data_IF_253684234031
#
_entry.id   IF_253684234031
#
_cell.length_a   1.000
_cell.length_b   1.000
_cell.length_c   1.000
_cell.angle_alpha   90.00
_cell.angle_beta   90.00
_cell.angle_gamma   90.00
#
_symmetry.space_group_name_H-M   'P 1'
#
loop_
_entity.id
_entity.type
_entity.pdbx_description
1 polymer ?
#
# COMPACT_ATOMS: atom_id res chain seq x y z
N UNK A 1 4.37 -28.00 -16.11
CA UNK A 1 4.07 -27.31 -15.20
C UNK A 1 3.02 -27.19 -14.04
N UNK A 2 3.20 -27.71 -12.59
CA UNK A 2 1.99 -28.56 -11.99
C UNK A 2 1.54 -27.31 -11.73
N UNK A 3 -0.18 -27.15 -12.14
CA UNK A 3 -0.43 -26.19 -11.96
C UNK A 3 -0.85 -25.96 -10.08
N UNK A 4 -0.63 -24.41 -9.19
CA UNK A 4 -1.02 -24.77 -8.20
C UNK A 4 -2.34 -24.65 -7.93
N UNK A 5 -2.82 -25.39 -7.50
CA UNK A 5 -3.78 -25.49 -6.81
C UNK A 5 -4.71 -24.06 -6.02
N UNK A 6 -5.40 -23.26 -6.73
CA UNK A 6 -6.20 -22.01 -6.50
C UNK A 6 -6.80 -22.32 -5.80
N UNK A 7 -6.55 -21.91 -3.76
CA UNK A 7 -7.29 -21.81 -3.08
C UNK A 7 -8.34 -21.09 -2.78
N UNK A 8 -8.73 -19.99 -3.57
CA UNK A 8 -9.31 -18.58 -3.64
C UNK A 8 -8.72 -17.70 -4.90
N UNK A 9 -9.65 -17.43 -6.14
CA UNK A 9 -9.64 -16.52 -7.05
C UNK A 9 -10.08 -14.94 -6.79
N UNK A 10 -9.82 -13.94 -7.59
CA UNK A 10 -10.54 -13.05 -7.85
C UNK A 10 -11.92 -13.01 -8.64
N UNK A 11 -12.43 -12.49 -8.70
CA UNK A 11 -13.86 -12.68 -9.49
C UNK A 11 -13.64 -12.36 -10.60
N UNK A 12 -12.55 -12.65 -11.48
CA UNK A 12 -12.13 -12.44 -13.01
C UNK A 12 -11.74 -13.76 -13.90
N UNK A 13 -11.79 -13.87 -14.78
CA UNK A 13 -10.99 -14.77 -15.66
C UNK A 13 -9.57 -14.57 -15.68
N UNK A 14 -9.01 -15.21 -16.09
CA UNK A 14 -7.35 -15.33 -16.39
C UNK A 14 -6.30 -16.19 -15.65
N UNK A 15 -5.12 -16.08 -15.74
CA UNK A 15 -3.79 -16.73 -14.62
C UNK A 15 -3.33 -15.66 -13.96
N UNK A 16 -3.93 -15.82 -12.26
CA UNK A 16 -3.09 -14.84 -11.10
C UNK A 16 -2.44 -15.58 -10.30
N UNK A 17 -1.30 -15.00 -9.42
CA UNK A 17 -0.66 -15.68 -8.30
C UNK A 17 -1.13 -14.86 -7.16
N UNK A 18 -2.07 -15.40 -5.77
CA UNK A 18 -2.57 -14.95 -5.18
C UNK A 18 -1.62 -14.42 -3.56
N UNK A 19 -0.44 -15.19 -4.40
CA UNK A 19 0.76 -14.92 -3.35
C UNK A 19 1.84 -14.93 -4.47
N UNK A 20 2.87 -13.92 -3.97
CA UNK A 20 4.55 -14.44 -4.59
C UNK A 20 5.10 -13.91 -3.60
N UNK A 21 6.56 -14.18 -3.93
CA UNK A 21 7.99 -13.66 -2.95
C UNK A 21 8.84 -12.71 -3.79
N UNK A 22 9.49 -12.26 -3.20
CA UNK A 22 10.76 -11.18 -3.52
C UNK A 22 11.99 -11.06 -2.31
N UNK A 23 12.98 -11.67 -2.54
CA UNK A 23 13.80 -11.59 -1.39
C UNK A 23 13.43 -12.00 -0.13
N UNK A 24 13.58 -11.99 0.56
CA UNK A 24 12.79 -12.55 2.05
C UNK A 24 11.30 -12.02 2.23
N UNK A 25 11.01 -11.47 1.31
CA UNK A 25 9.53 -11.26 1.90
C UNK A 25 8.67 -12.07 0.96
N UNK A 26 7.36 -12.20 1.19
CA UNK A 26 6.46 -12.67 1.03
C UNK A 26 4.56 -11.19 1.09
N UNK A 27 4.25 -11.62 -0.30
CA UNK A 27 3.19 -10.66 -0.96
C UNK A 27 2.07 -11.85 -1.23
N UNK A 28 0.93 -10.96 -0.52
CA UNK A 28 -0.47 -11.35 -0.91
C UNK A 28 -1.31 -9.81 -0.89
N UNK A 29 -1.97 -9.88 -2.65
CA UNK A 29 -2.43 -8.76 -3.08
C UNK A 29 -3.66 -8.86 -2.37
N UNK A 30 -5.08 -7.92 -2.92
CA UNK A 30 -6.52 -7.53 -2.40
C UNK A 30 -7.31 -8.95 -2.32
N UNK A 31 -6.45 -9.70 -1.11
CA UNK A 31 -7.60 -10.45 -0.50
C UNK A 31 -8.67 -10.40 -0.13
N UNK A 32 -9.45 -11.14 -0.92
CA UNK A 32 -11.65 -11.05 0.26
C UNK A 32 -11.72 -12.05 0.69
N UNK A 33 -13.14 -12.53 0.79
CA UNK A 33 -13.48 -13.65 0.71
C UNK A 33 -14.65 -14.13 -0.20
N UNK A 34 -13.54 -14.63 -1.45
CA UNK A 34 -13.27 -15.48 -1.96
C UNK A 34 -13.58 -17.19 -1.71
N UNK A 35 -14.17 -17.73 -2.50
CA UNK A 35 -13.85 -19.28 -2.98
C UNK A 35 -12.99 -19.54 -3.87
N UNK A 36 -12.96 -20.80 -4.67
CA UNK A 36 -12.28 -21.11 -5.49
C UNK A 36 -12.53 -20.27 -6.73
N UNK A 37 -13.91 -20.18 -7.19
CA UNK A 37 -14.54 -19.70 -8.35
C UNK A 37 -14.26 -18.15 -8.52
N UNK A 38 -13.95 -17.10 -7.37
CA UNK A 38 -13.70 -15.85 -7.46
C UNK A 38 -15.19 -15.53 -6.74
N UNK A 39 -16.08 -16.53 -6.03
CA UNK A 39 -17.72 -16.08 -5.32
C UNK A 39 -17.16 -15.07 -4.42
N UNK A 40 -17.87 -14.18 -3.97
CA UNK A 40 -18.01 -13.83 -2.32
C UNK A 40 -18.51 -14.76 -1.46
N UNK A 41 -18.29 -15.36 -0.48
CA UNK A 41 -19.06 -16.38 0.11
C UNK A 41 -19.88 -15.47 1.00
N UNK A 42 -19.67 -14.55 1.58
CA UNK A 42 -20.69 -13.78 2.37
C UNK A 42 -21.09 -12.38 2.05
N UNK A 43 -21.48 -12.41 1.30
CA UNK A 43 -21.87 -10.72 0.70
C UNK A 43 -22.40 -10.08 1.86
N UNK A 44 -22.10 -9.14 1.51
CA UNK A 44 -22.74 -7.80 2.02
C UNK A 44 -22.21 -7.85 3.90
N UNK A 45 -21.49 -9.25 4.32
CA UNK A 45 -21.17 -9.27 5.89
C UNK A 45 -19.46 -9.12 5.91
N UNK A 46 -19.42 -7.80 6.69
CA UNK A 46 -17.96 -7.33 6.90
C UNK A 46 -17.28 -8.08 8.06
N UNK A 47 -17.78 -8.70 8.92
CA UNK A 47 -17.29 -9.52 9.62
C UNK A 47 -16.67 -10.63 9.60
N UNK A 48 -18.36 -11.03 8.43
CA UNK A 48 -17.83 -12.60 7.70
C UNK A 48 -16.70 -12.17 6.36
N UNK A 49 -16.85 -11.50 5.74
CA UNK A 49 -15.63 -11.54 4.84
C UNK A 49 -14.27 -10.80 5.48
N UNK A 50 -14.46 -10.61 6.90
CA UNK A 50 -12.88 -9.94 7.02
C UNK A 50 -12.00 -11.31 7.29
N UNK A 51 -13.15 -12.42 8.63
CA UNK A 51 -12.49 -13.77 8.54
C UNK A 51 -12.06 -14.28 7.38
N UNK A 52 -13.08 -14.40 6.46
CA UNK A 52 -12.54 -15.60 5.45
C UNK A 52 -11.67 -14.86 4.56
N UNK A 53 -11.20 -13.68 4.12
CA UNK A 53 -9.88 -12.60 3.55
C UNK A 53 -8.89 -13.46 4.30
N UNK A 54 -8.91 -13.28 5.95
CA UNK A 54 -7.79 -13.86 6.51
C UNK A 54 -7.40 -15.35 6.41
N UNK A 55 -8.16 -15.71 6.26
CA UNK A 55 -8.38 -17.11 5.77
C UNK A 55 -7.86 -17.49 4.99
N UNK A 56 -7.89 -16.59 3.34
CA UNK A 56 -7.72 -16.71 2.48
C UNK A 56 -6.07 -15.87 2.09
N UNK A 57 -5.60 -15.18 2.97
CA UNK A 57 -4.12 -14.96 3.32
C UNK A 57 -3.60 -15.78 3.88
N UNK A 58 -3.97 -16.73 5.18
CA UNK A 58 -2.93 -17.96 5.72
C UNK A 58 -2.79 -18.95 4.19
N UNK A 59 -3.68 -19.57 3.21
CA UNK A 59 -3.67 -20.09 2.69
C UNK A 59 -2.96 -19.61 1.48
N UNK A 60 -3.10 -18.16 1.35
CA UNK A 60 -1.83 -17.73 -0.30
C UNK A 60 -0.30 -17.77 0.22
N UNK A 61 0.01 -17.25 1.83
CA UNK A 61 1.18 -17.60 2.49
C UNK A 61 1.57 -19.09 2.93
N UNK A 62 1.24 -20.17 2.61
CA UNK A 62 1.46 -21.05 3.06
C UNK A 62 1.81 -22.02 1.65
N UNK A 63 1.28 -21.47 0.63
CA UNK A 63 1.81 -21.38 -1.09
C UNK A 63 3.38 -21.19 -1.07
N UNK A 64 3.36 -20.17 -0.18
CA UNK A 64 5.26 -19.02 0.18
C UNK A 64 6.21 -19.82 0.97
N UNK A 65 5.49 -21.02 1.52
CA UNK A 65 6.02 -21.65 3.16
C UNK A 65 6.25 -20.69 4.02
N UNK A 66 4.82 -19.75 4.24
CA UNK A 66 5.09 -18.62 5.25
C UNK A 66 3.48 -18.83 5.86
N UNK A 67 3.00 -18.35 6.71
CA UNK A 67 1.53 -18.82 7.63
C UNK A 67 1.31 -16.77 8.55
N UNK A 68 0.24 -16.93 8.69
CA UNK A 68 0.15 -15.72 9.67
C UNK A 68 0.64 -15.10 10.30
N UNK A 69 1.81 -16.24 11.15
CA UNK A 69 2.43 -16.04 12.07
C UNK A 69 3.77 -15.11 11.61
N UNK A 70 3.98 -15.24 10.35
CA UNK A 70 5.19 -14.52 9.86
C UNK A 70 4.78 -12.98 9.02
N UNK A 71 3.59 -12.98 9.05
CA UNK A 71 2.88 -11.59 8.91
C UNK A 71 3.25 -10.43 9.58
N UNK A 72 3.96 -9.33 9.05
CA UNK A 72 4.51 -7.75 9.40
C UNK A 72 3.77 -7.06 9.92
N UNK A 73 3.12 -7.04 8.13
CA UNK A 73 1.96 -6.08 8.01
C UNK A 73 0.58 -5.74 7.61
N UNK A 74 -0.41 -5.68 7.52
CA UNK A 74 -1.86 -5.39 7.27
C UNK A 74 -2.34 -4.59 6.36
N UNK A 75 -2.51 -4.37 5.37
CA UNK A 75 -3.46 -2.86 5.29
C UNK A 75 -4.73 -3.78 4.63
N UNK A 76 -5.80 -2.94 5.38
CA UNK A 76 -6.87 -3.11 4.63
C UNK A 76 -7.76 -1.83 4.28
N UNK A 77 -8.51 -2.58 2.77
CA UNK A 77 -8.70 -1.54 2.10
C UNK A 77 -10.66 -1.79 2.68
N UNK A 78 -11.07 -0.43 3.28
CA UNK A 78 -12.32 -1.02 3.92
C UNK A 78 -13.57 -0.31 3.63
N UNK A 79 -14.75 -0.28 3.20
CA UNK A 79 -15.93 0.27 3.20
C UNK A 79 -16.68 0.49 4.46
N UNK A 80 -16.41 1.99 5.22
CA UNK A 80 -17.17 2.29 6.43
C UNK A 80 -18.55 2.42 6.03
N UNK A 81 -19.19 2.46 7.82
CA UNK A 81 -20.55 3.03 7.63
C UNK A 81 -20.63 3.60 9.29
N UNK A 82 -21.69 3.95 9.34
CA UNK A 82 -22.23 4.22 10.69
C UNK A 82 -22.06 3.34 12.25
N UNK A 83 -22.24 2.17 11.23
CA UNK A 83 -22.01 0.84 12.49
C UNK A 83 -20.47 0.54 12.35
N UNK A 84 -19.83 0.67 11.48
CA UNK A 84 -18.33 0.14 11.25
C UNK A 84 -17.25 1.27 11.40
N UNK A 85 -16.51 1.38 12.62
CA UNK A 85 -15.64 2.81 12.39
C UNK A 85 -14.07 1.84 12.04
N UNK A 86 -13.67 2.50 11.87
CA UNK A 86 -11.72 1.82 11.74
C UNK A 86 -11.33 0.83 13.04
N UNK A 87 -11.68 1.56 14.11
CA UNK A 87 -11.19 0.96 15.54
C UNK A 87 -11.84 -0.85 15.90
N UNK A 88 -13.13 -0.67 15.45
CA UNK A 88 -13.98 -2.03 14.87
C UNK A 88 -13.45 -3.00 13.93
N UNK A 89 -12.76 -2.67 13.03
CA UNK A 89 -11.96 -3.20 12.03
C UNK A 89 -10.61 -3.82 12.84
N UNK A 90 -9.91 -3.09 13.30
CA UNK A 90 -8.61 -3.25 13.84
C UNK A 90 -9.03 -4.13 15.04
N UNK A 91 -10.06 -3.99 15.47
CA UNK A 91 -10.42 -5.27 16.90
C UNK A 91 -10.67 -6.20 16.32
N UNK A 92 -11.08 -6.79 15.13
CA UNK A 92 -11.38 -7.55 14.44
C UNK A 92 -10.29 -8.47 13.78
N UNK A 93 -9.34 -7.36 13.48
CA UNK A 93 -8.16 -8.01 12.77
C UNK A 93 -7.46 -8.95 14.05
N UNK A 94 -6.49 -8.38 15.07
CA UNK A 94 -6.57 -8.41 16.00
C UNK A 94 -7.24 -9.52 16.65
N UNK A 95 -8.19 -9.67 16.22
CA UNK A 95 -8.91 -11.00 17.26
C UNK A 95 -8.62 -12.47 16.25
N UNK A 96 -8.27 -11.91 14.88
CA UNK A 96 -8.10 -13.25 13.86
C UNK A 96 -6.84 -13.66 13.38
N UNK A 97 -5.73 -12.89 13.89
CA UNK A 97 -4.43 -12.79 14.08
C UNK A 97 -3.96 -13.64 14.93
N UNK A 98 -2.84 -14.51 14.72
CA UNK A 98 -2.22 -15.18 15.98
C UNK A 98 -1.83 -14.20 16.44
N UNK A 99 -1.74 -14.15 18.01
CA UNK A 99 -0.12 -13.62 19.08
C UNK A 99 0.29 -12.37 18.77
N UNK A 100 0.68 -11.97 20.24
CA UNK A 100 1.57 -10.36 20.27
C UNK A 100 3.51 -11.24 19.96
N UNK A 101 4.35 -10.26 18.98
CA UNK A 101 3.52 -8.86 18.50
C UNK A 101 2.57 -9.09 17.16
N UNK A 102 1.79 -8.23 17.39
CA UNK A 102 0.32 -8.14 16.37
C UNK A 102 1.85 -7.39 15.44
N UNK A 103 1.22 -8.24 13.88
CA UNK A 103 1.61 -7.46 12.61
C UNK A 103 0.88 -5.94 12.90
N UNK A 104 1.85 -4.66 11.81
CA UNK A 104 1.44 -3.69 11.66
C UNK A 104 -0.29 -3.58 10.95
N UNK A 105 -1.15 -3.00 11.67
CA UNK A 105 -2.19 -2.85 10.81
C UNK A 105 -2.81 -1.35 10.43
N UNK A 106 -2.43 -0.90 9.21
CA UNK A 106 -3.18 0.22 8.43
C UNK A 106 -4.53 -0.19 8.05
N UNK A 107 -5.82 0.60 8.24
CA UNK A 107 -6.89 0.88 7.84
C UNK A 107 -6.87 2.23 6.36
N UNK A 108 -7.28 1.89 5.60
CA UNK A 108 -7.75 2.62 4.42
C UNK A 108 -9.49 2.21 3.77
N UNK A 109 -9.89 3.76 5.20
CA UNK A 109 -11.57 4.05 4.44
C UNK A 109 -11.43 4.13 2.57
N UNK A 110 -12.22 3.09 1.97
CA UNK A 110 -12.64 3.71 0.59
C UNK A 110 -14.31 3.60 0.97
N UNK A 111 -14.55 4.13 -0.31
CA UNK A 111 -15.91 4.63 -0.83
C UNK A 111 -16.52 3.07 -1.55
N UNK A 112 -15.59 2.62 -2.11
CA UNK A 112 -16.30 1.06 -3.03
C UNK A 112 -15.35 0.41 -3.47
N UNK A 113 -15.44 -0.88 -3.44
CA UNK A 113 -14.48 -2.33 -3.88
C UNK A 113 -15.10 -2.41 -4.56
N UNK A 114 -13.93 -2.95 -5.73
CA UNK A 114 -13.83 -3.68 -6.75
C UNK A 114 -15.26 -4.26 -7.50
N UNK A 115 -15.82 -5.14 -6.71
CA UNK A 115 -16.81 -6.56 -6.75
C UNK A 115 -17.88 -5.80 -5.80
N UNK A 116 -18.73 -6.48 -6.66
CA UNK A 116 -20.51 -6.05 -6.39
C UNK A 116 -20.29 -6.89 -4.91
N UNK A 117 -20.80 -6.29 -3.59
CA UNK A 117 -21.31 -6.66 -2.46
C UNK A 117 -19.67 -7.09 -1.26
N UNK A 118 -18.80 -7.06 -2.50
CA UNK A 118 -17.78 -6.53 -1.66
C UNK A 118 -17.63 -5.49 -0.38
N UNK A 119 -17.08 -5.58 1.07
CA UNK A 119 -16.68 -4.99 1.90
C UNK A 119 -15.52 -4.82 2.59
N UNK A 120 -14.33 -5.27 2.10
CA UNK A 120 -13.06 -5.53 2.57
C UNK A 120 -12.15 -5.77 1.55
N UNK A 121 -11.19 -5.61 1.36
CA UNK A 121 -9.99 -6.19 1.13
C UNK A 121 -8.53 -6.18 1.74
N UNK A 122 -8.02 -7.31 1.84
CA UNK A 122 -6.70 -7.03 2.69
C UNK A 122 -5.27 -7.14 2.09
N UNK A 123 -4.14 -6.39 2.04
CA UNK A 123 -3.11 -6.51 1.11
C UNK A 123 -2.34 -6.67 2.48
N UNK A 124 -1.08 -8.30 2.59
CA UNK A 124 -0.39 -8.47 3.52
C UNK A 124 1.11 -8.89 3.23
N UNK A 125 2.15 -8.64 3.80
CA UNK A 125 3.51 -8.41 3.65
C UNK A 125 3.81 -9.59 5.14
N UNK A 126 4.74 -10.44 4.65
CA UNK A 126 5.04 -11.55 5.62
C UNK A 126 6.30 -11.46 5.23
N UNK A 127 7.77 -11.92 6.16
CA UNK A 127 8.95 -12.28 6.31
C UNK A 127 8.66 -13.70 7.34
N UNK A 128 9.34 -15.05 6.55
CA UNK A 128 9.43 -15.91 7.26
C UNK A 128 10.48 -15.92 8.38
N UNK A 129 9.61 -16.36 9.42
CA UNK A 129 10.87 -16.81 10.46
C UNK A 129 11.45 -15.60 11.59
N UNK A 130 10.83 -14.34 11.51
CA UNK A 130 11.35 -13.07 11.73
C UNK A 130 11.21 -13.51 13.35
N UNK A 131 10.42 -13.93 13.93
CA UNK A 131 9.94 -14.09 15.15
C UNK A 131 11.10 -14.69 15.44
N UNK A 132 11.77 -15.29 15.22
CA UNK A 132 13.02 -16.52 15.83
C UNK A 132 14.25 -15.66 15.84
N UNK A 133 14.34 -14.30 15.37
CA UNK A 133 14.99 -13.24 15.35
C UNK A 133 14.92 -12.34 16.73
N UNK A 134 16.16 -11.76 17.35
CA UNK A 134 16.17 -10.50 18.27
C UNK A 134 14.88 -9.22 17.33
N UNK A 135 13.91 -9.05 17.63
CA UNK A 135 13.46 -7.79 17.18
C UNK A 135 12.76 -6.67 17.95
N UNK A 136 12.89 -5.49 17.54
CA UNK A 136 12.26 -4.49 17.85
C UNK A 136 10.47 -4.39 17.86
N UNK A 137 9.84 -4.36 18.36
CA UNK A 137 8.33 -3.89 18.29
C UNK A 137 7.87 -2.89 19.03
N UNK A 138 7.42 -2.11 18.82
CA UNK A 138 6.87 -0.99 19.51
C UNK A 138 5.17 -1.11 19.15
N UNK A 139 4.51 -1.12 20.74
CA UNK A 139 3.18 -1.26 20.87
C UNK A 139 3.11 -0.06 21.14
N UNK A 140 1.64 0.58 20.40
CA UNK A 140 1.54 2.15 21.16
C UNK A 140 -0.02 1.91 21.40
N UNK A 141 -0.78 3.00 22.04
CA UNK A 141 -2.62 2.74 22.54
C UNK A 141 -2.85 3.44 20.71
N UNK A 142 -3.54 3.39 20.39
CA UNK A 142 -4.50 3.83 19.34
C UNK A 142 -5.49 4.73 20.12
N UNK A 143 -4.70 5.77 20.75
CA UNK A 143 -6.10 6.64 20.78
C UNK A 143 -7.14 7.36 19.54
N UNK A 144 -7.74 6.94 19.11
CA UNK A 144 -8.73 7.24 18.31
C UNK A 144 -9.65 8.21 18.85
N UNK A 145 -10.10 9.48 19.17
CA UNK A 145 -11.12 10.77 19.23
C UNK A 145 -12.31 10.13 19.65
N UNK A 146 -13.13 9.71 19.42
CA UNK A 146 -14.36 9.02 19.63
C UNK A 146 -14.41 7.93 19.75
N UNK A 147 -13.69 7.21 20.96
CA UNK A 147 -13.59 6.28 21.69
C UNK A 147 -13.01 6.58 23.51
N UNK A 148 -14.22 6.54 24.30
CA UNK A 148 -13.89 6.44 25.72
C UNK A 148 -12.49 6.16 25.78
N UNK A 149 -11.85 6.55 26.66
CA UNK A 149 -10.40 6.00 27.37
C UNK A 149 -10.04 4.57 27.72
N UNK A 150 -11.19 3.92 28.12
CA UNK A 150 -11.49 2.28 28.64
C UNK A 150 -11.53 1.52 28.04
N UNK A 151 -10.51 1.04 27.25
CA UNK A 151 -10.33 -0.43 26.27
C UNK A 151 -9.77 0.26 24.96
N UNK A 152 -9.23 1.19 24.36
CA UNK A 152 -8.92 1.22 23.14
C UNK A 152 -7.73 -0.09 23.25
N UNK A 153 -7.59 -0.80 21.62
CA UNK A 153 -6.92 -1.22 21.71
C UNK A 153 -5.06 -1.36 21.52
N UNK A 154 -4.45 -2.27 21.68
CA UNK A 154 -3.26 -2.14 21.85
C UNK A 154 -2.79 -2.13 20.12
N UNK A 155 -1.85 -1.46 19.43
CA UNK A 155 -1.18 -1.76 18.27
C UNK A 155 -0.08 -1.24 18.21
N UNK A 156 0.31 -2.19 16.99
CA UNK A 156 2.29 -2.00 16.80
C UNK A 156 1.89 -1.12 16.11
N UNK A 157 2.43 0.30 16.04
CA UNK A 157 3.01 1.56 15.26
C UNK A 157 4.04 1.36 14.12
N UNK A 158 4.89 0.27 14.72
CA UNK A 158 6.54 0.07 13.78
C UNK A 158 6.74 -1.16 14.33
N UNK A 159 7.15 -2.07 13.29
CA UNK A 159 7.41 -3.72 13.48
C UNK A 159 8.71 -3.80 12.46
N UNK A 160 9.98 -4.23 13.38
CA UNK A 160 10.98 -4.63 12.64
C UNK A 160 11.29 -6.30 12.61
N UNK A 161 11.31 -6.59 11.16
CA UNK A 161 11.99 -7.74 10.85
C UNK A 161 12.87 -8.31 10.12
N UNK A 162 13.72 -8.07 10.93
CA UNK A 162 15.84 -8.12 10.84
C UNK A 162 15.63 -6.99 9.74
N UNK A 163 15.85 -7.07 8.43
CA UNK A 163 15.94 -5.29 7.72
C UNK A 163 14.83 -4.80 7.79
N UNK A 164 14.20 -5.46 7.07
CA UNK A 164 12.51 -5.10 6.95
C UNK A 164 11.96 -4.27 8.26
N UNK A 165 11.57 -3.19 7.69
CA UNK A 165 10.29 -2.69 8.86
C UNK A 165 9.30 -1.90 8.37
N UNK A 166 8.13 -2.09 8.71
CA UNK A 166 7.22 -1.57 8.41
C UNK A 166 6.04 -0.36 9.33
N UNK A 167 5.63 0.63 9.35
CA UNK A 167 5.06 1.20 10.30
C UNK A 167 3.37 1.24 9.53
N UNK A 168 2.61 1.71 10.61
CA UNK A 168 1.12 1.70 10.43
C UNK A 168 0.80 3.00 9.80
N UNK A 169 -0.12 3.00 8.59
CA UNK A 169 -0.71 4.57 8.18
C UNK A 169 -1.62 5.46 9.33
N UNK A 170 -0.63 6.74 9.53
CA UNK A 170 -1.11 7.23 10.61
C UNK A 170 -2.01 8.80 10.04
N UNK A 171 -2.64 9.07 10.84
CA UNK A 171 -3.66 10.35 10.63
C UNK A 171 -2.87 11.24 11.66
N UNK A 172 -2.96 12.42 11.94
CA UNK A 172 -3.07 13.65 13.30
C UNK A 172 -3.50 13.31 14.57
N UNK A 173 -4.55 12.62 14.21
CA UNK A 173 -5.18 12.11 15.35
C UNK A 173 -4.58 11.06 15.92
N UNK A 174 -4.44 10.17 14.86
CA UNK A 174 -3.17 9.14 16.02
C UNK A 174 -2.18 9.74 16.52
N UNK A 175 -1.53 10.81 16.45
CA UNK A 175 -0.09 11.69 17.10
C UNK A 175 -0.18 12.64 18.18
N UNK A 176 -1.43 12.74 18.06
CA UNK A 176 -1.72 14.05 19.16
C UNK A 176 -2.50 13.53 20.00
N UNK A 177 -2.29 13.95 21.64
CA UNK A 177 -3.00 13.65 22.64
C UNK A 177 -4.52 14.18 22.64
N UNK A 178 -4.56 15.31 22.11
CA UNK A 178 -5.88 16.44 22.48
C UNK A 178 -5.75 16.59 20.52
N UNK A 179 -6.21 15.98 19.65
CA UNK A 179 -6.46 16.55 18.03
C UNK A 179 -7.44 17.07 18.11
N UNK A 180 -7.88 18.66 17.72
CA UNK A 180 -8.86 18.99 18.01
C UNK A 180 -9.87 19.56 16.17
N UNK A 181 -8.53 19.05 15.42
CA UNK A 181 -9.31 19.46 13.55
C UNK A 181 -8.64 20.76 13.47
N UNK A 182 -8.12 21.49 14.34
CA UNK A 182 -7.75 22.82 13.40
C UNK A 182 -5.91 22.61 12.45
N UNK A 183 -5.31 21.64 12.34
CA UNK A 183 -4.50 21.91 11.64
C UNK A 183 -4.84 21.53 9.77
N UNK A 184 -4.60 21.99 9.46
CA UNK A 184 -4.39 22.09 7.89
C UNK A 184 -3.32 20.94 7.43
N UNK A 185 -3.71 20.69 5.89
CA UNK A 185 -3.19 19.60 5.54
C UNK A 185 -1.32 19.20 5.80
N UNK A 186 -0.99 20.15 5.38
CA UNK A 186 0.88 20.63 5.52
C UNK A 186 0.69 20.54 7.12
N UNK A 187 -0.01 21.12 7.85
CA UNK A 187 0.33 21.24 9.48
C UNK A 187 0.10 19.66 9.75
N UNK A 188 -0.87 18.78 9.24
CA UNK A 188 -1.38 17.47 9.35
C UNK A 188 -0.02 16.34 9.03
N UNK A 189 0.57 16.96 7.67
CA UNK A 189 1.86 15.70 6.95
C UNK A 189 2.68 15.88 8.48
N UNK A 190 3.48 17.07 8.51
CA UNK A 190 4.35 17.53 9.63
C UNK A 190 4.12 16.89 10.89
N UNK A 191 3.00 16.36 11.15
CA UNK A 191 2.63 15.81 12.74
C UNK A 191 2.86 14.18 12.34
N UNK A 192 2.56 13.93 11.29
CA UNK A 192 2.21 12.61 10.59
C UNK A 192 4.06 12.01 10.72
N UNK A 193 4.47 13.00 10.05
CA UNK A 193 6.10 12.49 9.82
C UNK A 193 6.97 12.39 10.86
N UNK A 194 6.58 13.15 11.53
CA UNK A 194 7.51 13.76 13.03
C UNK A 194 7.47 12.41 13.27
N UNK A 195 5.60 11.87 14.03
CA UNK A 195 5.50 10.46 14.54
C UNK A 195 6.23 9.47 13.99
N UNK A 196 6.29 9.56 12.57
CA UNK A 196 6.51 8.25 11.89
C UNK A 196 8.33 8.26 11.57
N UNK A 197 9.06 9.07 12.02
CA UNK A 197 10.34 9.12 12.46
C UNK A 197 10.51 8.85 13.94
N UNK A 198 9.73 9.09 14.66
CA UNK A 198 10.40 8.87 16.39
C UNK A 198 9.73 6.81 16.78
N UNK A 199 8.69 6.55 15.86
CA UNK A 199 8.47 4.79 15.70
C UNK A 199 9.55 4.47 14.84
N UNK A 200 10.22 5.06 13.82
CA UNK A 200 11.10 4.11 13.22
C UNK A 200 12.44 4.55 13.87
N UNK A 201 12.71 5.46 14.52
CA UNK A 201 13.92 5.22 15.75
C UNK A 201 13.95 4.73 16.59
N UNK A 202 12.88 4.03 17.04
CA UNK A 202 12.16 2.98 18.42
C UNK A 202 12.79 2.18 17.91
N UNK A 203 12.75 1.20 16.51
CA UNK A 203 13.20 0.23 16.09
C UNK A 203 14.18 0.27 15.17
N UNK A 204 14.88 1.12 15.39
CA UNK A 204 16.41 1.67 14.86
C UNK A 204 16.67 1.54 14.00
N UNK A 205 15.84 2.53 12.93
CA UNK A 205 15.71 3.51 11.56
C UNK A 205 15.37 4.50 12.06
N UNK A 206 15.36 5.39 10.75
CA UNK A 206 14.76 6.61 10.31
C UNK A 206 14.07 6.72 8.77
N UNK A 207 13.50 7.89 8.90
CA UNK A 207 13.13 7.96 7.22
C UNK A 207 13.72 7.87 6.17
N UNK A 208 15.07 8.47 6.46
CA UNK A 208 16.40 7.90 5.84
C UNK A 208 16.16 6.75 4.80
N UNK A 209 16.15 5.71 5.62
CA UNK A 209 15.82 4.15 5.82
C UNK A 209 14.15 3.79 4.89
N UNK A 210 13.45 4.60 4.95
CA UNK A 210 12.45 4.60 4.15
C UNK A 210 12.87 3.80 2.24
N UNK A 211 11.78 2.65 1.82
CA UNK A 211 11.74 2.37 0.95
C UNK A 211 10.81 2.17 0.06
N UNK A 212 9.98 2.97 0.49
CA UNK A 212 8.60 2.95 0.16
C UNK A 212 7.64 4.20 1.22
N UNK A 213 7.18 5.35 0.61
CA UNK A 213 6.04 6.04 0.96
C UNK A 213 5.17 5.67 0.47
N UNK A 214 3.88 5.19 1.43
CA UNK A 214 2.41 5.68 0.99
C UNK A 214 1.95 6.21 1.39
N UNK A 215 0.95 7.02 0.90
CA UNK A 215 0.03 8.12 1.64
C UNK A 215 -1.48 8.28 0.89
N UNK A 216 -2.59 8.77 1.62
CA UNK A 216 -3.72 9.25 1.09
C UNK A 216 -4.13 10.55 1.69
N UNK A 217 -4.79 11.40 0.83
CA UNK A 217 -5.12 12.76 1.15
C UNK A 217 -6.35 13.10 0.71
N UNK A 218 -7.45 14.37 1.32
CA UNK A 218 -8.37 14.59 1.04
C UNK A 218 -8.31 15.50 0.11
N UNK A 219 -8.68 15.06 -1.19
CA UNK A 219 -8.73 16.35 -2.21
C UNK A 219 -8.78 15.46 -3.67
N UNK A 220 -8.90 16.84 -4.64
CA UNK A 220 -9.36 16.50 -6.06
C UNK A 220 -8.03 17.12 -6.59
N UNK A 221 -7.51 18.43 -6.54
CA UNK A 221 -6.67 19.35 -7.64
C UNK A 221 -4.87 19.14 -6.78
N UNK A 222 -4.12 19.46 -7.76
CA UNK A 222 -3.12 19.36 -7.38
C UNK A 222 -2.76 20.68 -6.38
N UNK A 223 -3.23 21.71 -5.80
CA UNK A 223 -3.01 22.52 -5.19
C UNK A 223 -3.71 22.54 -3.95
N UNK A 224 -4.39 21.47 -3.45
CA UNK A 224 -4.87 20.74 -2.53
C UNK A 224 -3.48 19.39 -2.28
N UNK A 225 -3.05 19.01 -3.05
CA UNK A 225 -1.64 18.18 -2.78
C UNK A 225 -0.48 19.32 -2.40
N UNK A 226 -0.28 19.64 -3.50
CA UNK A 226 1.67 20.25 -3.43
C UNK A 226 1.41 20.76 -1.96
N UNK A 227 1.08 21.59 -1.11
CA UNK A 227 1.39 21.77 -0.05
C UNK A 227 1.84 20.39 0.92
N UNK A 228 0.99 19.57 1.41
CA UNK A 228 0.94 18.70 1.97
C UNK A 228 2.18 17.15 1.27
N UNK A 229 2.34 17.86 0.09
CA UNK A 229 3.33 17.02 -0.84
C UNK A 229 5.31 17.53 -0.02
N UNK A 230 4.84 18.98 -0.10
CA UNK A 230 6.36 19.93 0.26
C UNK A 230 6.43 19.49 1.58
N UNK A 231 5.22 19.43 2.55
CA UNK A 231 5.81 18.81 3.55
C UNK A 231 6.27 17.59 3.99
N UNK A 232 5.72 16.38 3.80
CA UNK A 232 6.15 15.41 3.55
C UNK A 232 7.70 15.60 3.23
N UNK A 233 7.87 16.10 1.71
CA UNK A 233 8.96 15.57 1.04
C UNK A 233 10.74 15.96 1.78
N UNK A 234 10.05 17.53 2.75
CA UNK A 234 11.32 17.89 3.84
C UNK A 234 11.28 17.24 4.75
N UNK A 235 11.22 15.86 5.15
CA UNK A 235 12.01 14.78 5.70
C UNK A 235 12.46 14.34 5.11
N UNK A 236 12.86 14.09 4.18
CA UNK A 236 13.78 13.06 3.00
C UNK A 236 15.30 14.07 2.57
N UNK A 237 16.44 13.31 2.83
CA UNK A 237 17.53 13.63 1.80
C UNK A 237 16.99 13.43 0.05
N UNK A 238 17.51 14.16 -0.48
CA UNK A 238 17.95 13.29 -1.95
C UNK A 238 19.03 12.18 -2.16
N UNK A 239 18.51 11.27 -2.92
CA UNK A 239 17.89 11.01 -2.95
C UNK A 239 16.13 10.51 -2.07
N UNK A 240 14.98 10.70 -2.03
CA UNK A 240 14.25 10.45 -1.48
C UNK A 240 13.66 8.99 -1.77
N UNK A 241 12.74 8.10 -1.10
CA UNK A 241 12.19 6.96 -1.28
C UNK A 241 10.80 6.80 -2.74
N UNK A 242 10.50 5.83 -3.54
CA UNK A 242 9.33 5.79 -4.11
C UNK A 242 8.52 6.32 -3.73
N UNK A 243 7.37 6.58 -3.50
CA UNK A 243 6.76 7.45 -3.47
C UNK A 243 4.78 7.00 -4.12
N UNK A 244 3.86 6.52 -3.35
CA UNK A 244 2.24 6.76 -4.19
C UNK A 244 1.42 7.95 -3.34
N UNK A 245 0.65 8.50 -3.44
CA UNK A 245 -0.28 8.98 -2.82
C UNK A 245 -1.21 9.65 -3.17
N UNK A 246 -3.01 8.69 -3.32
CA UNK A 246 -3.82 8.99 -3.49
C UNK A 246 -4.70 10.10 -3.23
N UNK A 247 -5.54 10.36 -3.58
CA UNK A 247 -6.61 11.25 -3.64
C UNK A 247 -7.87 9.76 -3.00
N UNK A 248 -7.88 10.16 -1.87
CA UNK A 248 -8.65 9.56 -1.40
C UNK A 248 -10.00 9.67 0.31
N UNK A 249 -11.64 9.06 0.46
CA UNK A 249 -12.51 9.65 0.94
C UNK A 249 -11.58 9.24 1.96
N UNK A 250 -11.18 10.55 3.27
CA UNK A 250 -10.80 9.97 4.84
C UNK A 250 -11.31 9.74 5.91
N UNK A 251 -12.88 10.41 5.55
CA UNK A 251 -13.99 10.50 6.96
C UNK A 251 -14.08 11.71 7.13
N UNK A 252 -15.53 12.29 7.51
CA UNK A 252 -15.45 13.61 8.11
C UNK A 252 -15.24 14.10 10.09
N UNK A 253 -15.22 12.72 10.28
CA UNK A 253 -15.30 12.71 11.66
C UNK A 253 -14.28 13.77 12.48
N UNK A 254 -13.26 13.35 11.93
CA UNK A 254 -11.60 13.83 12.65
C UNK A 254 -11.08 15.20 11.52
N UNK A 255 -11.50 15.72 10.83
CA UNK A 255 -10.96 16.72 9.68
C UNK A 255 -9.38 16.08 9.31
N UNK A 256 -9.43 14.51 9.12
CA UNK A 256 -8.34 14.14 8.60
C UNK A 256 -8.11 14.75 7.27
N UNK A 257 -7.20 15.22 6.81
CA UNK A 257 -6.66 15.72 5.50
C UNK A 257 -5.78 15.04 5.05
N UNK A 258 -5.07 13.96 5.75
CA UNK A 258 -3.71 13.10 5.13
C UNK A 258 -3.56 11.98 5.79
N UNK A 259 -3.15 11.08 5.50
CA UNK A 259 -2.73 9.45 6.33
C UNK A 259 -1.10 9.13 5.74
N UNK A 260 -0.22 8.61 6.25
CA UNK A 260 1.05 8.10 5.94
C UNK A 260 1.24 7.44 6.30
N UNK A 261 1.51 6.53 5.62
CA UNK A 261 3.00 4.94 6.34
C UNK A 261 3.78 5.05 5.72
N UNK A 262 4.94 4.18 6.17
CA UNK A 262 6.32 3.84 5.25
C UNK A 262 6.63 2.49 5.51
N UNK A 263 7.08 1.59 4.33
CA UNK A 263 8.12 0.62 4.30
C UNK A 263 9.73 1.01 4.54
N UNK A 264 10.53 0.41 5.78
CA UNK A 264 11.61 0.95 5.47
C UNK A 264 12.64 0.01 5.19
N UNK A 265 14.19 -0.04 5.06
CA UNK A 265 15.02 -1.32 5.35
C UNK A 265 16.21 -1.00 5.48
N UNK A 266 17.18 -1.35 6.75
CA UNK A 266 18.04 -1.29 7.81
C UNK A 266 18.75 -2.39 7.81
N UNK A 267 20.26 -2.45 7.36
CA UNK A 267 20.62 -4.09 7.49
C UNK A 267 20.94 -3.70 9.28
N UNK A 268 20.98 -4.93 10.03
CA UNK A 268 21.74 -5.41 11.36
C UNK A 268 22.66 -5.95 11.29
N UNK A 269 23.89 -5.42 11.87
CA UNK A 269 24.92 -6.49 11.62
C UNK A 269 25.63 -6.82 12.53
N UNK A 270 26.03 -7.71 13.81
CA UNK A 270 25.96 -7.91 15.27
C UNK A 270 25.29 -6.72 15.88
N UNK A 271 26.17 -5.49 16.60
CA UNK A 271 25.36 -4.89 17.45
C UNK A 271 25.29 -3.47 17.20
N UNK A 272 24.94 -2.90 15.82
CA UNK A 272 24.95 -1.82 14.58
C UNK A 272 23.98 -2.33 13.55
N UNK A 273 23.45 -1.33 13.10
CA UNK A 273 22.47 -0.98 12.03
C UNK A 273 23.25 -0.03 10.96
N UNK A 274 23.25 -0.23 9.60
CA UNK A 274 23.65 0.18 8.98
C UNK A 274 22.86 -0.02 7.29
N UNK A 275 23.32 1.49 6.83
CA UNK A 275 22.13 1.81 5.68
C UNK A 275 22.54 1.03 4.57
N UNK A 276 21.34 0.52 4.09
CA UNK A 276 21.57 -0.53 2.65
C UNK A 276 21.96 0.33 1.31
N UNK A 277 23.20 0.40 0.83
CA UNK A 277 23.38 1.19 -0.55
C UNK A 277 21.74 0.96 -1.67
N UNK A 278 21.73 2.00 -2.58
CA UNK A 278 20.37 1.75 -2.87
C UNK A 278 20.82 2.25 -5.05
N UNK A 279 20.08 1.20 -5.22
CA UNK A 279 20.06 1.88 -7.05
C UNK A 279 18.70 3.00 -7.91
N UNK A 280 18.96 3.52 -8.11
CA UNK A 280 18.00 4.45 -8.62
C UNK A 280 17.39 4.20 -10.25
N UNK A 281 16.51 3.90 -10.67
CA UNK A 281 16.43 4.13 -12.22
C UNK A 281 14.98 4.92 -11.89
N UNK A 282 15.60 6.01 -13.19
CA UNK A 282 14.83 6.78 -13.35
C UNK A 282 15.19 7.91 -15.09
N UNK A 283 14.92 6.43 -15.84
CA UNK A 283 14.97 6.37 -17.91
C UNK A 283 14.57 8.30 -18.19
N UNK A 284 15.07 8.94 -18.29
CA UNK A 284 14.90 10.03 -19.35
C UNK A 284 13.67 10.36 -19.97
N UNK A 285 12.95 9.28 -20.38
CA UNK A 285 11.18 9.18 -21.17
C UNK A 285 10.23 9.22 -19.71
N UNK A 286 10.74 8.87 -18.79
CA UNK A 286 9.63 8.78 -17.61
C UNK A 286 9.50 10.11 -17.07
N UNK A 287 8.42 11.02 -16.75
CA UNK A 287 7.58 12.21 -16.40
C UNK A 287 8.52 12.38 -15.20
N UNK A 288 8.24 13.75 -14.49
CA UNK A 288 9.12 14.14 -13.38
C UNK A 288 7.61 15.06 -12.75
N UNK A 289 7.90 15.05 -11.54
CA UNK A 289 6.90 15.86 -11.09
C UNK A 289 6.95 17.19 -10.81
N UNK A 290 5.83 18.02 -10.64
CA UNK A 290 5.34 19.11 -11.33
C UNK A 290 5.69 20.28 -10.07
N UNK A 291 6.33 19.62 -9.05
CA UNK A 291 6.67 20.28 -8.13
C UNK A 291 8.29 19.13 -7.93
N UNK A 292 9.21 20.43 -7.08
CA UNK A 292 10.74 19.93 -6.67
C UNK A 292 10.32 19.11 -5.49
N UNK A 293 10.87 17.97 -5.62
CA UNK A 293 10.60 16.87 -4.73
C UNK A 293 11.99 15.86 -4.64
N UNK A 294 12.40 15.02 -3.45
CA UNK A 294 13.50 14.19 -3.95
C UNK A 294 12.97 13.33 -4.02
N UNK A 295 11.92 12.54 -4.08
CA UNK A 295 11.19 11.51 -4.62
C UNK A 295 12.10 10.49 -5.84
N UNK A 296 12.09 9.21 -5.78
CA UNK A 296 12.81 8.65 -7.09
C UNK A 296 11.89 7.85 -7.42
N UNK A 297 11.74 7.39 -8.85
CA UNK A 297 10.66 6.67 -9.64
C UNK A 297 10.79 5.33 -9.15
N UNK A 298 11.80 4.62 -9.24
CA UNK A 298 11.89 3.57 -8.89
C UNK A 298 13.26 3.16 -8.18
N UNK A 299 13.48 2.43 -6.92
CA UNK A 299 14.95 1.86 -5.99
C UNK A 299 14.68 0.78 -6.00
N UNK A 300 15.97 -0.26 -6.29
CA UNK A 300 16.66 -1.32 -5.70
C UNK A 300 17.28 -1.44 -5.04
N UNK A 301 16.87 -1.84 -3.89
CA UNK A 301 17.83 -2.37 -2.68
C UNK A 301 18.17 -4.45 -2.85
N UNK A 302 19.10 -4.58 -2.71
CA UNK A 302 19.26 -5.72 -2.72
C UNK A 302 19.08 -6.68 -4.12
N UNK A 303 17.47 -7.37 -4.07
CA UNK A 303 17.10 -8.01 -4.57
C UNK A 303 15.77 -7.71 -4.70
N UNK A 304 15.12 -6.68 -3.96
CA UNK A 304 14.19 -5.73 -4.63
C UNK A 304 14.12 -4.72 -5.20
N UNK A 305 12.68 -4.58 -5.74
CA UNK A 305 12.47 -3.34 -6.79
C UNK A 305 11.53 -2.58 -6.44
N UNK A 306 11.58 -1.30 -5.67
CA UNK A 306 10.26 -0.78 -5.36
C UNK A 306 10.10 0.50 -6.38
N UNK A 307 9.27 0.36 -6.79
CA UNK A 307 8.34 1.45 -7.72
C UNK A 307 7.76 2.26 -7.05
N UNK A 308 7.83 4.10 -7.58
CA UNK A 308 6.67 4.73 -7.30
C UNK A 308 5.28 4.88 -7.95
N UNK A 309 4.39 5.46 -7.53
CA UNK A 309 3.38 5.32 -8.04
C UNK A 309 3.26 6.20 -9.20
N UNK A 310 3.44 5.36 -10.73
CA UNK A 310 3.27 5.75 -11.87
C UNK A 310 1.63 6.49 -12.44
N UNK A 311 1.94 7.24 -13.06
CA UNK A 311 0.50 8.17 -13.55
C UNK A 311 0.62 8.36 -14.99
N UNK A 312 -0.36 8.43 -15.99
CA UNK A 312 -0.07 8.50 -17.52
C UNK A 312 0.36 9.99 -17.92
N UNK A 313 1.64 10.06 -17.04
CA UNK A 313 1.67 11.70 -17.61
C UNK A 313 2.82 11.47 -18.62
N UNK A 314 2.53 13.07 -19.68
CA UNK A 314 3.21 13.18 -20.74
C UNK A 314 4.84 12.61 -20.73
N UNK A 315 5.58 11.84 -21.54
CA UNK A 315 6.76 12.03 -21.10
C UNK A 315 7.79 12.71 -21.43
N UNK A 316 8.99 12.84 -21.02
CA UNK A 316 10.16 14.27 -20.92
C UNK A 316 9.44 15.44 -20.32
N UNK A 317 8.31 15.13 -19.50
CA UNK A 317 7.95 16.64 -19.24
C UNK A 317 7.39 16.41 -17.38
N UNK A 318 7.55 17.41 -16.55
CA UNK A 318 7.03 17.69 -15.33
C UNK A 318 5.75 18.44 -15.64
N UNK A 319 5.09 19.04 -16.91
CA UNK A 319 4.26 19.53 -16.48
C UNK A 319 2.59 18.85 -16.05
N UNK A 320 2.88 17.69 -15.63
CA UNK A 320 1.90 17.01 -14.98
C UNK A 320 0.52 16.65 -16.04
N UNK A 321 0.93 16.80 -17.30
CA UNK A 321 -0.65 16.87 -18.49
C UNK A 321 -0.56 15.47 -18.74
N UNK A 322 -1.82 14.65 -18.69
CA UNK A 322 -1.94 13.51 -18.87
C UNK A 322 -2.04 13.23 -20.40
N UNK A 323 -1.53 12.03 -20.94
CA UNK A 323 -1.57 10.97 -22.09
C UNK A 323 -2.96 10.73 -22.04
N UNK A 324 -3.98 10.39 -23.09
CA UNK A 324 -5.08 9.72 -23.09
C UNK A 324 -6.19 9.97 -22.29
N UNK A 325 -6.50 11.48 -21.91
CA UNK A 325 -7.22 12.34 -20.72
C UNK A 325 -9.05 11.51 -20.73
N UNK A 326 -8.89 10.65 -19.50
CA UNK A 326 -10.16 10.19 -19.05
C UNK A 326 -10.33 9.06 -19.30
N UNK A 327 -9.38 8.23 -19.92
CA UNK A 327 -9.32 7.21 -20.67
C UNK A 327 -8.51 5.95 -20.03
N UNK A 328 -9.66 4.94 -19.58
CA UNK A 328 -9.05 3.86 -18.21
C UNK A 328 -7.86 3.35 -18.78
N UNK A 329 -8.40 2.26 -19.86
CA UNK A 329 -7.61 1.60 -20.11
C UNK A 329 -6.34 1.85 -21.17
N UNK A 330 -6.28 3.00 -22.45
CA UNK A 330 -5.10 3.57 -22.72
C UNK A 330 -4.41 4.27 -21.78
N UNK A 331 -4.45 4.92 -20.69
CA UNK A 331 -4.03 5.30 -19.60
C UNK A 331 -3.44 4.09 -18.74
N UNK A 332 -4.10 2.99 -18.88
CA UNK A 332 -3.45 1.61 -18.04
C UNK A 332 -2.48 1.07 -18.83
N UNK A 333 -2.35 0.85 -19.90
CA UNK A 333 -1.73 0.83 -21.08
C UNK A 333 -0.22 1.69 -20.85
N UNK A 334 -0.33 2.78 -20.97
CA UNK A 334 0.56 3.37 -20.83
C UNK A 334 1.50 3.43 -19.62
N UNK A 335 0.59 3.73 -18.77
CA UNK A 335 1.28 3.42 -17.16
C UNK A 335 1.90 2.36 -17.37
N UNK A 336 1.68 1.12 -17.86
CA UNK A 336 2.44 0.14 -17.32
C UNK A 336 3.96 0.09 -18.53
N UNK A 337 3.80 0.64 -19.23
CA UNK A 337 4.82 1.41 -20.21
C UNK A 337 5.88 2.04 -19.37
N UNK A 338 5.54 2.72 -18.45
CA UNK A 338 6.53 3.28 -17.83
C UNK A 338 7.27 2.30 -16.39
N UNK A 339 6.70 1.44 -16.00
CA UNK A 339 6.91 0.47 -14.82
C UNK A 339 7.97 -0.31 -15.93
N UNK A 340 7.77 -0.61 -17.19
CA UNK A 340 8.40 -1.76 -17.75
C UNK A 340 9.95 -0.68 -18.14
N UNK A 341 10.04 0.66 -18.25
CA UNK A 341 10.98 1.52 -19.11
C UNK A 341 11.96 1.47 -16.98
N UNK A 342 11.24 1.63 -15.96
CA UNK A 342 11.83 1.24 -14.90
C UNK A 342 12.39 0.47 -14.24
N UNK A 343 11.90 -0.89 -14.79
CA UNK A 343 12.55 -2.72 -14.51
C UNK A 343 13.70 -2.56 -14.92
N UNK A 344 13.80 -2.30 -16.49
CA UNK A 344 14.72 -2.33 -17.52
C UNK A 344 16.34 -2.20 -17.23
N UNK A 345 16.57 -0.82 -16.63
CA UNK A 345 18.04 -0.71 -16.03
C UNK A 345 18.48 -1.70 -15.44
N UNK A 346 17.26 -2.27 -14.31
CA UNK A 346 17.68 -3.44 -13.50
C UNK A 346 17.72 -4.80 -14.19
N UNK A 347 17.49 -4.89 -15.68
CA UNK A 347 17.63 -6.36 -16.58
C UNK A 347 16.22 -7.06 -15.98
N UNK A 348 14.95 -5.82 -15.69
CA UNK A 348 13.49 -6.74 -15.18
C UNK A 348 12.97 -6.20 -16.06
N UNK A 349 11.72 -6.91 -16.02
CA UNK A 349 10.06 -6.36 -16.39
C UNK A 349 9.10 -6.73 -16.08
N UNK A 350 8.05 -6.31 -16.72
CA UNK A 350 6.61 -6.65 -15.84
C UNK A 350 6.82 -7.98 -15.06
N UNK A 351 7.26 -9.38 -16.01
CA UNK A 351 6.67 -10.24 -15.62
C UNK A 351 6.85 -10.22 -13.93
N UNK A 352 8.25 -9.70 -14.11
CA UNK A 352 9.30 -9.98 -12.71
C UNK A 352 8.47 -9.08 -11.36
N UNK A 353 7.58 -8.74 -11.42
CA UNK A 353 6.54 -8.07 -10.71
C UNK A 353 6.26 -9.50 -9.51
N UNK A 354 6.41 -8.95 -8.51
CA UNK A 354 5.27 -9.96 -6.92
C UNK A 354 4.60 -9.30 -6.14
N UNK A 355 3.91 -7.78 -6.52
CA UNK A 355 3.12 -7.01 -6.09
C UNK A 355 2.88 -6.05 -7.07
N UNK A 356 1.74 -6.03 -7.31
CA UNK A 356 1.07 -5.40 -8.07
C UNK A 356 -0.20 -4.26 -6.95
N UNK A 357 -0.08 -2.89 -7.13
CA UNK A 357 -1.16 -2.08 -6.83
C UNK A 357 -1.82 -1.45 -8.02
N UNK A 358 -3.11 -1.19 -8.21
CA UNK A 358 -3.61 -0.44 -9.01
C UNK A 358 -5.00 0.18 -8.53
N UNK A 359 -4.54 2.11 -8.33
CA UNK A 359 -5.71 3.01 -8.24
C UNK A 359 -6.48 3.33 -9.20
N UNK A 360 -7.81 3.57 -9.44
CA UNK A 360 -8.25 3.07 -10.60
C UNK A 360 -9.55 4.12 -10.15
N UNK A 361 -10.00 5.29 -11.42
CA UNK A 361 -10.87 5.66 -11.12
C UNK A 361 -12.61 4.85 -11.72
N UNK A 362 -13.24 4.01 -10.95
CA UNK A 362 -13.95 3.75 -11.63
C UNK A 362 -15.44 4.32 -11.92
N UNK A 363 -16.03 3.99 -12.95
CA UNK A 363 -17.06 4.27 -13.41
C UNK A 363 -18.10 3.38 -13.17
N UNK A 364 -19.59 3.98 -13.13
CA UNK A 364 -20.32 2.74 -12.54
C UNK A 364 -20.62 1.68 -12.88
N UNK A 365 -19.95 1.45 -14.49
CA UNK A 365 -20.47 0.16 -14.98
C UNK A 365 -18.89 -1.19 -14.71
N UNK A 366 -19.21 -2.17 -13.96
CA UNK A 366 -18.20 -3.22 -13.63
C UNK A 366 -17.40 -3.50 -15.37
N UNK A 367 -17.86 -3.42 -15.99
CA UNK A 367 -17.36 -3.79 -17.54
C UNK A 367 -15.58 -3.31 -17.77
N UNK A 368 -15.22 -2.28 -17.33
CA UNK A 368 -14.22 -1.41 -17.31
C UNK A 368 -13.09 -2.28 -16.21
N UNK A 369 -13.48 -3.00 -15.42
CA UNK A 369 -13.00 -3.55 -13.75
C UNK A 369 -12.13 -4.77 -14.85
N UNK A 370 -12.86 -5.67 -15.54
CA UNK A 370 -12.52 -6.90 -16.28
C UNK A 370 -11.55 -6.59 -17.20
N UNK A 371 -11.72 -5.94 -17.78
CA UNK A 371 -11.29 -5.17 -19.17
C UNK A 371 -9.32 -3.91 -18.66
N UNK A 372 -9.70 -4.33 -17.79
CA UNK A 372 -8.78 -3.01 -16.99
C UNK A 372 -7.58 -4.59 -16.57
N UNK A 373 -8.47 -5.24 -15.72
CA UNK A 373 -7.16 -6.89 -14.92
C UNK A 373 -6.78 -7.62 -16.58
N UNK A 374 -7.73 -7.63 -17.57
CA UNK A 374 -6.93 -8.21 -18.59
C UNK A 374 -5.91 -8.14 -18.96
N UNK A 375 -5.95 -6.28 -19.41
CA UNK A 375 -4.91 -5.19 -20.28
C UNK A 375 -3.59 -5.55 -18.72
N UNK A 376 -3.72 -5.95 -17.65
CA UNK A 376 -2.59 -5.70 -16.32
C UNK A 376 -1.98 -6.87 -16.64
N UNK A 377 -3.16 -7.96 -16.77
CA UNK A 377 -1.85 -9.35 -17.17
C UNK A 377 -1.90 -9.55 -18.66
N UNK A 378 -1.99 -9.27 -19.55
CA UNK A 378 -1.60 -8.74 -20.79
C UNK A 378 -0.06 -8.18 -20.68
N UNK A 379 0.09 -7.43 -20.14
CA UNK A 379 1.48 -6.52 -19.59
C UNK A 379 2.47 -7.02 -18.53
N UNK A 380 2.02 -8.18 -17.94
CA UNK A 380 2.67 -8.99 -17.15
C UNK A 380 2.72 -10.47 -17.88
N UNK A 381 2.69 -10.14 -19.07
CA UNK A 381 3.25 -11.29 -19.94
C UNK A 381 2.61 -12.70 -19.38
N UNK A 382 1.43 -12.46 -19.19
CA UNK A 382 -0.09 -13.38 -19.25
C UNK A 382 0.07 -14.32 -18.23
N UNK A 383 0.52 -13.91 -16.66
CA UNK A 383 0.67 -14.02 -15.48
C UNK A 383 0.32 -13.04 -14.37
N UNK A 384 -0.81 -12.50 -13.86
CA UNK A 384 -1.08 -11.22 -12.93
C UNK A 384 -0.18 -11.73 -11.42
N UNK A 385 0.77 -11.02 -11.17
CA UNK A 385 1.28 -10.70 -10.12
C UNK A 385 -0.22 -10.81 -9.21
N UNK A 386 -0.07 -11.20 -7.72
CA UNK A 386 -0.60 -10.81 -6.64
C UNK A 386 -1.04 -9.09 -6.57
N UNK A 387 -2.39 -9.13 -7.29
CA UNK A 387 -2.86 -7.41 -7.77
C UNK A 387 -3.80 -7.00 -5.76
N UNK A 388 -3.28 -6.01 -5.80
CA UNK A 388 -4.37 -5.17 -5.08
C UNK A 388 -4.77 -4.04 -5.93
N UNK A 389 -6.54 -3.95 -6.20
CA UNK A 389 -7.28 -3.30 -7.16
C UNK A 389 -8.10 -1.92 -6.25
N UNK A 390 -7.94 -0.92 -6.49
CA UNK A 390 -8.36 0.03 -5.57
C UNK A 390 -9.28 1.02 -6.25
N UNK A 391 -10.71 0.72 -6.49
CA UNK A 391 -11.77 2.22 -6.87
C UNK A 391 -11.48 3.10 -6.19
N UNK A 392 -11.20 4.65 -7.01
CA UNK A 392 -11.44 5.43 -6.02
C UNK A 392 -12.14 6.39 -6.90
N UNK A 393 -12.96 7.61 -6.27
CA UNK A 393 -14.17 8.44 -7.12
C UNK A 393 -13.22 9.65 -7.83
N UNK A 394 -11.30 9.75 -7.33
CA UNK A 394 -11.40 10.93 -8.07
C UNK A 394 -9.70 10.54 -7.96
N UNK A 395 -8.99 11.11 -9.12
CA UNK A 395 -7.45 10.89 -9.31
C UNK A 395 -7.11 12.28 -9.18
N UNK A 396 -5.96 12.98 -8.81
CA UNK A 396 -4.96 14.34 -8.94
C UNK A 396 -5.62 15.18 -9.47
N UNK A 397 -6.12 15.04 -10.84
CA UNK A 397 -6.81 15.81 -11.60
C UNK A 397 -7.93 14.83 -12.54
N UNK A 398 -8.42 15.84 -13.25
CA UNK A 398 -9.89 14.95 -13.66
C UNK A 398 -9.03 14.29 -14.84
N UNK A 399 -8.32 14.43 -15.74
CA UNK A 399 -7.78 13.95 -16.60
C UNK A 399 -7.19 12.60 -16.73
N UNK A 400 -6.34 11.80 -15.36
CA UNK A 400 -6.10 11.03 -14.84
C UNK A 400 -7.29 9.61 -13.90
N UNK A 401 -7.33 8.79 -14.27
CA UNK A 401 -7.81 7.60 -14.36
C UNK A 401 -7.19 6.56 -13.61
N UNK A 402 -5.70 6.54 -13.49
CA UNK A 402 -5.19 5.66 -13.06
C UNK A 402 -4.23 5.82 -12.45
N UNK A 403 -3.49 5.04 -11.11
CA UNK A 403 -1.97 5.18 -10.78
C UNK A 403 -1.32 3.64 -10.09
N UNK A 404 -0.81 3.55 -10.98
CA UNK A 404 0.04 2.15 -10.34
C UNK A 404 1.71 2.16 -10.09
N UNK A 405 1.57 1.12 -9.10
CA UNK A 405 2.85 1.22 -8.34
C UNK A 405 3.09 -0.21 -8.16
N UNK A 406 4.25 -0.88 -8.02
CA UNK A 406 4.64 -2.30 -7.84
C UNK A 406 5.67 -2.55 -6.59
N UNK A 407 6.14 -3.83 -6.34
CA UNK A 407 7.22 -4.50 -6.29
C UNK A 407 7.74 -5.53 -6.97
N UNK A 408 9.09 -5.61 -7.71
CA UNK A 408 9.47 -6.66 -8.30
C UNK A 408 11.19 -7.13 -7.72
N UNK A 409 11.07 -8.63 -8.42
CA UNK A 409 12.55 -9.13 -7.96
C UNK A 409 13.46 -8.41 -8.57
N UNK A 410 14.45 -8.29 -8.01
CA UNK A 410 15.63 -7.60 -7.82
C UNK A 410 16.93 -8.32 -8.94
#
# INVERSE_FOLDING_TARGET
>A
MTGKNLIWSLPIDGTHEVAASAASLSFVGGAGDFDEEGQIRNPDDLKCQLTGAVENIEAAFRQENCGLVDVIRIKAFVTLSEQVCEVSVVEMLLAALPNRPAPVISIVPVVMQPFASQKIQLQAIAKRGWRDEVHCVEECELKIASVDAQGSPVVTTALRAGEVIATANRTAAHCVETYDGGLDGAAQSHVIMGSLNASLRAVGASLQDAVKLEGYYQGTTREQWTPLAKARASYFAEPGPPATVIPCHLGEQDQTMTRVGVLAMRERRNSYDKYIPREDAWPERVWDWPAELPYRQAQKLRNMIWLGGQVPAQPFSNTGKRVHPGQLLPQACFTMSYISDLLRPFGRDPSDLKLLVCYYRSLPECAETEALVQLLTDCCGGVLPPLTLIPVEHMQDTDSTIEIWGVAQG
#
